data_IF_443663974370
#
_entry.id   IF_443663974370
#
_cell.length_a   1.000
_cell.length_b   1.000
_cell.length_c   1.000
_cell.angle_alpha   90.00
_cell.angle_beta   90.00
_cell.angle_gamma   90.00
#
_symmetry.space_group_name_H-M   'P 1'
#
loop_
_entity.id
_entity.type
_entity.pdbx_description
1 polymer ?
#
# COMPACT_ATOMS: atom_id res chain seq x y z
N UNK A 1 21.38 26.70 -98.46
CA UNK A 1 20.84 25.91 -98.44
C UNK A 1 19.93 25.87 -97.78
N UNK A 2 18.82 25.88 -97.93
CA UNK A 2 17.24 25.70 -97.14
C UNK A 2 17.01 24.39 -97.54
N UNK A 3 16.40 23.90 -96.46
CA UNK A 3 15.71 22.67 -96.11
C UNK A 3 14.58 22.74 -94.80
N UNK A 4 13.56 22.81 -94.76
CA UNK A 4 12.37 22.97 -93.94
C UNK A 4 12.31 22.78 -92.90
N UNK A 5 11.66 23.35 -91.66
CA UNK A 5 11.38 23.05 -90.62
C UNK A 5 10.47 22.17 -90.08
N UNK A 6 11.19 20.94 -88.65
CA UNK A 6 9.86 19.93 -88.17
C UNK A 6 8.34 21.10 -87.50
N UNK A 7 7.50 19.65 -87.89
CA UNK A 7 6.54 20.27 -87.30
C UNK A 7 6.41 20.72 -85.68
N UNK A 8 5.55 21.32 -85.00
CA UNK A 8 5.28 21.81 -83.92
C UNK A 8 5.13 20.53 -82.96
N UNK A 9 6.12 20.16 -82.08
CA UNK A 9 5.89 18.79 -81.12
C UNK A 9 4.90 19.63 -79.82
N UNK A 10 3.56 18.24 -80.09
CA UNK A 10 2.84 18.54 -79.33
C UNK A 10 3.45 18.43 -77.92
N UNK A 11 2.79 19.27 -77.27
CA UNK A 11 2.45 19.27 -75.36
C UNK A 11 3.55 17.98 -74.66
N UNK A 12 4.26 18.87 -74.16
CA UNK A 12 4.92 18.22 -73.10
C UNK A 12 4.15 18.23 -72.46
N UNK A 13 4.39 16.69 -71.59
CA UNK A 13 3.56 16.54 -70.53
C UNK A 13 3.81 16.88 -69.03
N UNK A 14 3.65 18.12 -68.41
CA UNK A 14 3.34 18.45 -67.18
C UNK A 14 3.61 17.60 -66.01
N UNK A 15 4.01 16.74 -65.47
CA UNK A 15 3.23 15.94 -64.49
C UNK A 15 2.31 16.76 -63.20
N UNK A 16 1.97 16.05 -62.79
CA UNK A 16 0.51 16.74 -62.52
C UNK A 16 1.24 17.58 -60.97
N UNK A 17 1.25 18.77 -60.86
CA UNK A 17 1.57 19.66 -59.94
C UNK A 17 1.23 19.12 -58.78
N UNK A 18 1.69 18.41 -57.91
CA UNK A 18 1.28 18.41 -56.37
C UNK A 18 0.47 19.35 -56.07
N UNK A 19 -0.98 19.16 -55.59
CA UNK A 19 -1.75 20.54 -54.91
C UNK A 19 -1.05 20.75 -53.55
N UNK A 20 -1.08 22.67 -53.77
CA UNK A 20 -0.10 23.18 -52.51
C UNK A 20 -0.94 22.86 -50.86
N UNK A 21 -1.97 22.15 -50.98
CA UNK A 21 -2.13 21.23 -49.72
C UNK A 21 -1.35 20.36 -49.53
N UNK A 22 -0.63 19.65 -50.43
CA UNK A 22 0.27 18.32 -50.37
C UNK A 22 1.48 19.11 -50.00
N UNK A 23 1.43 20.00 -50.50
CA UNK A 23 3.10 20.66 -50.12
C UNK A 23 2.75 21.49 -48.95
N UNK A 24 1.90 21.71 -48.49
CA UNK A 24 1.84 22.84 -46.89
C UNK A 24 1.56 21.51 -45.79
N UNK A 25 1.02 20.56 -46.29
CA UNK A 25 1.17 19.13 -45.11
C UNK A 25 2.45 18.68 -44.92
N UNK A 26 3.37 18.29 -46.09
CA UNK A 26 4.48 17.87 -45.97
C UNK A 26 5.46 19.32 -45.17
N UNK A 27 5.35 20.13 -45.50
CA UNK A 27 5.86 21.16 -44.25
C UNK A 27 5.63 21.34 -43.24
N UNK A 28 4.29 21.61 -42.70
CA UNK A 28 3.95 21.20 -41.73
C UNK A 28 4.30 20.17 -40.59
N UNK A 29 4.41 18.84 -41.43
CA UNK A 29 4.82 17.21 -41.16
C UNK A 29 6.04 17.51 -40.95
N UNK A 30 7.02 17.64 -41.94
CA UNK A 30 8.67 17.77 -42.08
C UNK A 30 9.62 18.66 -41.25
N UNK A 31 8.81 20.24 -41.11
CA UNK A 31 9.75 21.05 -40.75
C UNK A 31 9.16 21.28 -39.03
N UNK A 32 7.71 20.97 -38.72
CA UNK A 32 7.28 21.52 -37.46
C UNK A 32 7.60 20.07 -36.68
N UNK A 33 7.40 19.00 -37.16
CA UNK A 33 7.65 17.53 -36.55
C UNK A 33 9.58 17.35 -35.94
N UNK A 34 10.10 17.92 -37.21
CA UNK A 34 11.87 17.86 -37.11
C UNK A 34 12.28 18.83 -35.69
N UNK A 35 11.86 19.84 -35.59
CA UNK A 35 11.94 20.74 -34.35
C UNK A 35 11.68 20.43 -33.50
N UNK A 36 10.62 20.05 -32.98
CA UNK A 36 10.46 19.31 -31.97
C UNK A 36 11.12 17.93 -31.47
N UNK A 37 11.48 17.47 -32.60
CA UNK A 37 12.13 15.95 -32.11
C UNK A 37 13.88 15.83 -32.17
N UNK A 38 14.19 17.07 -33.00
CA UNK A 38 15.84 16.82 -32.85
C UNK A 38 16.15 17.36 -31.87
N UNK A 39 17.61 16.09 -31.65
CA UNK A 39 18.21 16.41 -30.44
C UNK A 39 18.90 17.56 -30.12
N UNK A 40 18.73 18.42 -29.40
CA UNK A 40 19.40 19.75 -29.47
C UNK A 40 21.00 19.11 -28.32
N UNK A 41 22.29 19.32 -28.85
CA UNK A 41 23.20 18.92 -28.51
C UNK A 41 23.57 20.71 -28.25
N UNK A 42 24.47 20.62 -27.04
CA UNK A 42 25.30 22.08 -26.30
C UNK A 42 26.24 22.23 -27.58
N UNK A 43 26.17 23.27 -27.96
CA UNK A 43 27.04 24.13 -28.80
C UNK A 43 28.41 24.07 -27.92
N UNK A 44 29.52 23.86 -29.24
CA UNK A 44 31.00 23.85 -29.04
C UNK A 44 31.47 24.87 -27.77
N UNK A 45 31.09 26.41 -27.73
CA UNK A 45 31.83 27.03 -26.72
C UNK A 45 30.96 26.53 -25.37
N UNK A 46 29.38 26.21 -25.41
CA UNK A 46 28.92 25.23 -23.72
C UNK A 46 29.94 24.57 -23.73
N UNK A 47 30.20 23.21 -24.50
CA UNK A 47 31.33 22.37 -24.21
C UNK A 47 32.51 23.06 -23.59
N UNK A 48 32.64 24.13 -24.07
CA UNK A 48 34.27 24.70 -23.93
C UNK A 48 34.44 25.53 -21.97
N UNK A 49 32.66 26.28 -22.46
CA UNK A 49 32.59 26.63 -21.28
C UNK A 49 32.27 26.09 -19.43
N UNK A 50 31.37 24.39 -19.90
CA UNK A 50 30.74 23.70 -18.90
C UNK A 50 32.38 22.74 -18.25
N UNK A 51 33.38 23.02 -19.50
CA UNK A 51 34.99 21.55 -19.00
C UNK A 51 35.14 23.20 -18.06
N UNK A 52 35.16 24.48 -18.83
CA UNK A 52 35.95 25.01 -17.83
C UNK A 52 35.65 25.37 -16.63
N UNK A 53 33.78 25.66 -15.95
CA UNK A 53 33.94 25.72 -15.11
C UNK A 53 34.12 24.48 -14.15
N UNK A 54 34.03 23.21 -14.77
CA UNK A 54 34.28 21.75 -14.20
C UNK A 54 35.84 21.78 -13.43
N UNK A 55 36.44 22.62 -14.27
CA UNK A 55 37.93 22.46 -14.16
C UNK A 55 38.09 23.91 -12.87
N UNK A 56 37.67 25.03 -12.68
CA UNK A 56 37.43 25.78 -11.49
C UNK A 56 36.87 25.29 -10.74
N UNK A 57 35.57 24.47 -10.32
CA UNK A 57 35.23 24.25 -8.88
C UNK A 57 35.90 22.51 -8.93
N UNK A 58 36.68 22.20 -9.36
CA UNK A 58 37.52 21.13 -9.05
C UNK A 58 38.67 22.09 -8.14
N UNK A 59 39.38 22.86 -8.92
CA UNK A 59 40.79 23.67 -8.23
C UNK A 59 39.98 24.27 -7.31
N UNK A 60 38.75 24.86 -6.92
CA UNK A 60 38.51 25.26 -5.63
C UNK A 60 38.32 24.37 -4.54
N UNK A 61 38.22 23.13 -4.96
CA UNK A 61 37.79 21.98 -4.31
C UNK A 61 38.95 21.31 -3.40
N UNK A 62 39.93 21.77 -4.06
CA UNK A 62 41.49 21.90 -3.94
C UNK A 62 41.77 22.12 -3.04
N UNK A 63 41.41 23.72 -3.42
CA UNK A 63 41.92 24.48 -2.48
C UNK A 63 41.43 24.79 -1.08
N UNK A 64 39.88 24.29 -1.09
CA UNK A 64 39.56 24.27 0.35
C UNK A 64 39.54 23.02 1.00
N UNK A 65 40.32 21.83 0.76
CA UNK A 65 40.79 20.71 1.56
C UNK A 65 42.05 20.90 1.55
N UNK A 66 42.88 21.87 0.58
CA UNK A 66 44.32 22.16 1.19
C UNK A 66 44.28 23.43 2.84
N UNK A 67 43.35 24.12 3.04
CA UNK A 67 42.81 25.36 3.51
C UNK A 67 42.27 25.07 5.29
N UNK A 68 41.84 23.46 5.17
CA UNK A 68 41.77 23.25 6.67
C UNK A 68 42.56 23.39 7.82
N UNK A 69 42.47 24.00 8.66
CA UNK A 69 43.42 23.67 10.32
C UNK A 69 42.57 22.68 10.77
N UNK A 70 43.34 21.46 11.15
CA UNK A 70 42.79 20.54 12.15
C UNK A 70 42.71 21.04 13.35
N UNK A 71 41.29 21.78 13.90
CA UNK A 71 40.65 21.04 15.04
C UNK A 71 39.26 21.96 15.33
N UNK A 72 38.23 21.49 15.95
CA UNK A 72 37.10 21.86 16.12
C UNK A 72 36.11 21.74 15.13
N UNK A 73 34.48 20.77 15.48
CA UNK A 73 33.67 20.76 14.89
C UNK A 73 32.75 22.54 14.91
N UNK A 74 32.23 22.45 13.79
CA UNK A 74 30.82 22.95 13.75
C UNK A 74 30.06 23.02 12.37
N UNK A 75 29.01 23.12 11.87
CA UNK A 75 28.25 22.77 10.80
C UNK A 75 28.64 22.90 9.75
N UNK A 76 28.02 22.36 8.30
CA UNK A 76 28.51 22.52 7.25
C UNK A 76 27.95 23.94 6.68
N UNK A 77 28.58 24.55 6.07
CA UNK A 77 27.94 25.53 5.17
C UNK A 77 27.81 25.18 3.82
N UNK A 78 26.73 25.44 3.43
CA UNK A 78 26.62 25.60 2.44
C UNK A 78 27.61 26.21 0.89
N UNK A 79 27.78 26.02 -0.23
CA UNK A 79 28.62 26.88 -1.18
C UNK A 79 27.56 27.86 -1.48
N UNK A 80 28.24 28.90 -1.60
CA UNK A 80 28.33 30.09 -1.68
C UNK A 80 28.44 30.11 -3.25
N UNK A 81 27.30 30.51 -4.09
CA UNK A 81 27.00 30.99 -5.53
C UNK A 81 27.75 32.71 -5.71
N UNK A 82 28.46 32.53 -6.86
CA UNK A 82 29.26 33.51 -7.11
C UNK A 82 28.35 35.02 -7.64
N UNK A 83 28.75 36.34 -6.53
CA UNK A 83 27.93 37.03 -7.32
C UNK A 83 27.93 37.46 -8.56
N UNK A 84 27.44 37.36 -9.58
CA UNK A 84 27.39 38.17 -10.79
C UNK A 84 27.74 39.84 -10.81
N UNK A 85 29.07 39.93 -11.35
CA UNK A 85 29.21 41.33 -11.72
C UNK A 85 28.54 41.97 -13.05
N UNK A 86 27.07 42.53 -12.47
CA UNK A 86 26.32 43.32 -13.56
C UNK A 86 25.07 42.98 -13.00
N UNK A 87 24.36 43.63 -12.11
CA UNK A 87 23.61 43.91 -11.73
C UNK A 87 23.22 45.08 -10.79
N UNK A 88 22.92 46.36 -10.70
CA UNK A 88 22.46 47.20 -9.73
C UNK A 88 21.30 46.85 -8.80
N UNK A 89 21.09 47.79 -8.15
CA UNK A 89 19.68 47.31 -6.89
C UNK A 89 18.66 47.17 -7.85
N UNK A 90 17.96 46.03 -7.69
CA UNK A 90 16.57 45.78 -8.05
C UNK A 90 15.52 46.34 -7.11
N UNK A 91 15.02 47.36 -7.27
CA UNK A 91 13.89 48.15 -6.74
C UNK A 91 13.01 47.57 -5.57
N UNK A 92 13.06 46.21 -5.07
CA UNK A 92 11.59 45.82 -5.30
C UNK A 92 12.27 45.17 -3.42
N UNK A 93 13.09 45.43 -3.07
CA UNK A 93 13.04 45.19 -1.32
C UNK A 93 12.93 45.92 -0.68
N UNK A 94 12.29 47.78 -0.92
CA UNK A 94 12.25 48.75 0.21
C UNK A 94 10.63 48.64 0.41
N UNK A 95 9.74 47.51 0.20
CA UNK A 95 8.42 47.22 0.73
C UNK A 95 8.69 45.64 1.78
N UNK A 96 9.35 45.88 2.44
CA UNK A 96 9.14 44.50 3.40
C UNK A 96 10.19 44.99 4.80
N UNK A 97 9.99 46.09 5.22
CA UNK A 97 10.07 46.48 6.28
C UNK A 97 9.44 46.01 7.35
N UNK A 98 9.93 45.56 8.58
CA UNK A 98 9.87 44.55 9.59
C UNK A 98 8.17 43.46 9.95
N UNK A 99 8.54 42.97 9.40
CA UNK A 99 7.54 41.09 9.55
C UNK A 99 9.21 40.18 9.80
N UNK A 100 9.62 39.85 10.85
CA UNK A 100 10.59 38.87 11.29
C UNK A 100 10.51 37.58 10.69
N UNK A 101 12.17 36.78 10.34
CA UNK A 101 12.10 35.77 9.61
C UNK A 101 11.16 34.40 10.43
N UNK A 102 10.95 34.30 11.56
CA UNK A 102 10.03 33.65 12.48
C UNK A 102 8.68 33.21 11.94
N UNK A 103 8.08 34.01 11.06
CA UNK A 103 6.51 34.23 10.88
C UNK A 103 7.14 32.92 9.42
N UNK A 104 7.49 33.34 8.54
CA UNK A 104 7.84 32.42 7.28
C UNK A 104 8.15 31.35 7.49
N UNK A 105 9.07 30.97 8.38
CA UNK A 105 9.52 29.42 9.13
C UNK A 105 8.30 28.73 9.88
N UNK A 106 7.56 29.77 10.37
CA UNK A 106 5.72 29.60 10.75
C UNK A 106 5.09 28.74 9.49
N UNK A 107 5.08 29.96 8.83
CA UNK A 107 4.27 29.33 7.46
C UNK A 107 4.38 28.34 6.23
N UNK A 108 6.00 27.67 6.43
CA UNK A 108 6.38 26.96 5.74
C UNK A 108 6.30 25.74 6.36
N UNK A 109 6.21 25.50 8.10
CA UNK A 109 5.93 24.45 8.83
C UNK A 109 4.89 24.20 8.81
N UNK A 110 3.58 25.24 8.81
CA UNK A 110 2.01 25.21 8.69
C UNK A 110 1.56 24.82 7.56
N UNK A 111 2.28 24.75 6.28
CA UNK A 111 2.19 23.99 5.13
C UNK A 111 2.67 22.99 4.73
N UNK A 112 3.80 22.72 5.05
CA UNK A 112 4.48 21.48 5.36
C UNK A 112 3.32 20.60 6.24
N UNK A 113 2.90 21.39 7.18
CA UNK A 113 2.31 20.11 8.89
C UNK A 113 0.49 20.26 7.78
N UNK A 114 -0.22 21.09 6.69
CA UNK A 114 -1.26 21.42 6.71
C UNK A 114 -1.51 19.92 5.17
N UNK A 115 -0.06 20.04 4.30
CA UNK A 115 0.15 18.72 3.27
C UNK A 115 0.15 17.48 3.97
N UNK A 116 1.07 17.49 5.36
CA UNK A 116 0.75 16.12 5.90
C UNK A 116 -0.57 15.83 6.54
N UNK A 117 -1.08 16.78 6.76
CA UNK A 117 -2.61 16.60 7.48
C UNK A 117 -3.63 16.18 6.57
N UNK A 118 -3.43 16.84 5.40
CA UNK A 118 -4.34 16.50 4.22
C UNK A 118 -3.83 15.18 3.88
N UNK A 119 -2.61 14.78 3.52
CA UNK A 119 -2.00 12.99 3.20
C UNK A 119 -2.86 12.33 3.99
N UNK A 120 -2.65 12.70 5.43
CA UNK A 120 -3.04 12.03 6.73
C UNK A 120 -4.95 11.83 6.65
N UNK A 121 -5.57 12.89 6.00
CA UNK A 121 -7.12 12.53 5.78
C UNK A 121 -7.20 12.01 4.51
N UNK A 122 -6.47 11.74 3.39
CA UNK A 122 -6.56 10.56 2.33
C UNK A 122 -6.00 9.21 2.96
N UNK A 123 -5.51 8.71 3.71
CA UNK A 123 -4.87 7.34 4.46
C UNK A 123 -5.45 6.91 4.83
N UNK A 124 -6.32 7.96 5.65
CA UNK A 124 -7.30 7.65 6.94
C UNK A 124 -8.33 8.40 7.23
N UNK A 125 -9.25 8.88 6.70
CA UNK A 125 -10.73 9.50 6.46
C UNK A 125 -11.46 9.50 8.55
N UNK A 126 -11.16 8.42 8.66
CA UNK A 126 -11.75 8.08 9.87
C UNK A 126 -10.84 9.01 11.35
N UNK A 127 -9.82 8.57 10.82
CA UNK A 127 -8.62 9.16 12.10
C UNK A 127 -8.15 10.80 11.98
N UNK A 128 -9.08 11.10 11.10
CA UNK A 128 -8.56 12.72 10.55
C UNK A 128 -10.23 13.37 11.60
N UNK A 129 -11.37 12.85 11.17
CA UNK A 129 -12.39 13.07 11.73
C UNK A 129 -12.04 13.15 13.23
N UNK A 130 -11.23 12.53 14.22
CA UNK A 130 -11.55 12.70 15.68
C UNK A 130 -10.30 13.88 16.10
N UNK A 131 -9.31 14.10 14.96
CA UNK A 131 -8.22 15.27 15.36
C UNK A 131 -8.70 16.72 15.13
N UNK A 132 -10.14 16.63 13.79
CA UNK A 132 -10.82 18.32 13.95
C UNK A 132 -11.88 18.32 14.47
N UNK A 133 -12.36 17.23 15.01
CA UNK A 133 -13.86 17.46 15.90
C UNK A 133 -13.37 17.05 17.68
N UNK A 134 -12.38 17.83 17.91
CA UNK A 134 -12.69 18.27 19.89
C UNK A 134 -13.69 17.95 20.64
N UNK A 135 -13.98 17.08 21.44
CA UNK A 135 -14.74 17.31 22.20
C UNK A 135 -15.80 18.27 22.30
N UNK A 136 -16.78 18.64 21.49
CA UNK A 136 -17.76 19.87 21.93
C UNK A 136 -18.96 19.04 22.66
N UNK A 137 -18.55 18.77 23.56
CA UNK A 137 -20.24 18.71 24.33
C UNK A 137 -21.67 19.43 23.67
N UNK A 138 -22.13 18.38 22.88
CA UNK A 138 -23.54 19.11 22.73
C UNK A 138 -24.25 18.38 23.00
N UNK A 139 -25.11 18.33 24.44
CA UNK A 139 -26.69 17.75 25.15
C UNK A 139 -27.62 18.24 24.20
N UNK A 140 -27.93 16.95 22.86
CA UNK A 140 -28.72 16.87 22.00
C UNK A 140 -29.52 15.53 21.81
N UNK A 141 -30.69 15.24 22.89
CA UNK A 141 -31.53 13.82 22.59
C UNK A 141 -31.51 13.39 21.64
N UNK A 142 -30.94 12.22 20.78
CA UNK A 142 -31.36 11.60 19.60
C UNK A 142 -30.91 10.03 20.21
N UNK A 143 -31.87 9.15 21.16
CA UNK A 143 -31.83 8.25 21.30
C UNK A 143 -32.03 7.29 19.68
N UNK A 144 -31.04 5.89 19.85
CA UNK A 144 -30.86 5.07 18.75
C UNK A 144 -29.50 5.27 18.15
N UNK A 145 -28.43 4.44 18.99
CA UNK A 145 -27.33 4.10 18.33
C UNK A 145 -26.56 3.36 19.40
N UNK A 146 -26.56 1.63 19.37
CA UNK A 146 -26.09 1.20 20.45
C UNK A 146 -24.68 1.21 20.08
N UNK A 147 -23.93 1.96 20.68
CA UNK A 147 -22.40 2.65 20.07
C UNK A 147 -21.54 1.55 20.91
N UNK A 148 -21.29 0.38 20.22
CA UNK A 148 -20.67 -0.96 20.76
C UNK A 148 -19.39 -1.06 20.77
N UNK A 149 -19.23 -0.53 21.94
CA UNK A 149 -17.73 -0.53 22.44
C UNK A 149 -17.04 -1.62 22.76
N UNK A 150 -15.41 -1.38 21.85
CA UNK A 150 -14.99 -2.54 21.21
C UNK A 150 -14.13 -3.45 22.44
N UNK A 151 -14.28 -4.70 22.70
CA UNK A 151 -13.62 -5.65 23.26
C UNK A 151 -11.98 -5.19 23.81
N UNK A 152 -12.04 -5.57 24.75
CA UNK A 152 -10.04 -5.58 25.20
C UNK A 152 -9.58 -6.11 24.15
N UNK A 153 -7.91 -5.75 23.89
CA UNK A 153 -7.70 -6.98 23.13
C UNK A 153 -6.85 -8.60 23.91
N UNK A 154 -6.94 -9.04 23.18
CA UNK A 154 -6.91 -10.34 23.81
C UNK A 154 -5.52 -10.46 24.16
N UNK A 155 -5.21 -11.06 25.34
CA UNK A 155 -3.97 -11.67 26.15
C UNK A 155 -3.58 -13.04 26.40
N UNK A 156 -4.57 -14.03 26.24
CA UNK A 156 -4.74 -15.48 26.33
C UNK A 156 -5.58 -16.10 25.17
N UNK A 157 -5.44 -17.28 24.95
CA UNK A 157 -6.28 -17.63 24.02
C UNK A 157 -7.55 -18.07 24.34
N UNK A 158 -8.64 -18.16 23.73
CA UNK A 158 -9.70 -18.23 24.09
C UNK A 158 -9.95 -19.83 24.32
N UNK A 159 -10.53 -20.14 25.48
CA UNK A 159 -10.81 -22.05 26.00
C UNK A 159 -11.72 -22.29 25.46
N UNK A 160 -12.77 -21.49 24.85
CA UNK A 160 -13.96 -21.99 24.24
C UNK A 160 -14.42 -21.20 22.75
N UNK A 161 -15.32 -21.40 22.53
CA UNK A 161 -15.88 -20.99 21.02
C UNK A 161 -16.96 -19.77 22.44
N UNK A 162 -16.81 -18.20 21.43
CA UNK A 162 -17.66 -17.59 21.58
C UNK A 162 -19.03 -17.74 22.14
N UNK A 163 -19.93 -17.04 23.39
CA UNK A 163 -21.56 -16.87 23.34
C UNK A 163 -22.54 -16.64 21.72
N UNK A 164 -23.42 -17.58 21.37
CA UNK A 164 -24.10 -16.97 20.47
C UNK A 164 -24.84 -15.50 20.99
N UNK A 165 -24.95 -14.66 19.79
CA UNK A 165 -25.49 -13.66 20.74
C UNK A 165 -27.02 -13.48 21.20
N UNK A 166 -27.21 -13.41 22.04
CA UNK A 166 -28.28 -13.33 22.47
C UNK A 166 -29.83 -12.92 21.14
N UNK A 167 -29.62 -12.04 20.95
CA UNK A 167 -30.40 -11.99 19.63
C UNK A 167 -30.14 -12.11 18.29
N UNK A 168 -30.46 -12.77 17.52
CA UNK A 168 -29.75 -13.13 16.30
C UNK A 168 -30.33 -11.73 15.06
N UNK A 169 -29.98 -10.78 15.42
CA UNK A 169 -29.95 -9.64 14.97
C UNK A 169 -29.77 -10.09 13.16
N UNK A 170 -30.46 -9.60 12.08
CA UNK A 170 -29.95 -10.39 10.64
C UNK A 170 -29.02 -8.79 10.14
N UNK A 171 -27.75 -9.10 9.63
CA UNK A 171 -27.07 -8.19 9.22
C UNK A 171 -27.31 -7.38 8.58
N UNK A 172 -27.45 -5.88 8.32
CA UNK A 172 -27.51 -4.89 7.52
C UNK A 172 -26.30 -4.09 6.79
N UNK A 173 -26.65 -3.34 5.40
CA UNK A 173 -25.57 -2.83 5.04
C UNK A 173 -25.08 -1.33 6.35
N UNK A 174 -26.14 -1.13 6.81
CA UNK A 174 -25.75 -0.20 8.18
C UNK A 174 -25.26 -0.55 9.02
N UNK A 175 -25.50 -2.03 9.81
CA UNK A 175 -25.09 -2.89 10.58
C UNK A 175 -24.56 -4.32 10.01
N UNK A 176 -23.57 -3.99 9.64
CA UNK A 176 -23.11 -5.68 8.64
C UNK A 176 -22.68 -6.73 9.51
N UNK A 177 -22.04 -6.52 10.84
CA UNK A 177 -21.79 -7.74 11.65
C UNK A 177 -23.01 -7.79 13.07
N UNK A 178 -23.90 -7.22 12.70
CA UNK A 178 -24.95 -7.41 13.64
C UNK A 178 -25.32 -9.00 14.05
N UNK A 179 -25.67 -9.73 15.04
CA UNK A 179 -26.32 -11.03 15.59
C UNK A 179 -24.63 -12.02 15.56
N UNK A 180 -23.25 -11.14 15.46
CA UNK A 180 -22.18 -11.70 15.29
C UNK A 180 -21.33 -11.48 16.64
N UNK A 181 -20.85 -12.40 17.02
CA UNK A 181 -19.92 -12.55 18.00
C UNK A 181 -18.22 -11.18 17.61
N UNK A 182 -18.53 -11.06 16.53
CA UNK A 182 -17.96 -9.97 15.58
C UNK A 182 -17.97 -8.62 15.48
N UNK A 183 -19.35 -8.20 16.53
CA UNK A 183 -20.47 -7.09 16.43
C UNK A 183 -19.31 -5.86 17.56
N UNK A 184 -18.83 -6.44 18.20
CA UNK A 184 -18.16 -5.89 19.66
C UNK A 184 -16.32 -6.10 19.27
N UNK A 185 -15.82 -6.19 18.03
CA UNK A 185 -14.69 -6.65 17.93
C UNK A 185 -13.77 -4.97 17.39
N UNK A 186 -12.40 -5.05 17.57
CA UNK A 186 -11.88 -3.57 17.29
C UNK A 186 -11.85 -3.81 15.70
N UNK A 187 -11.17 -2.96 14.90
CA UNK A 187 -11.16 -2.90 13.36
C UNK A 187 -9.96 -2.44 13.09
N UNK A 188 -10.06 -3.14 11.60
CA UNK A 188 -8.38 -2.55 10.61
C UNK A 188 -7.38 -2.71 11.31
N UNK A 189 -6.67 -2.00 10.94
CA UNK A 189 -4.73 -1.95 11.53
C UNK A 189 -4.40 -2.05 12.78
N UNK A 190 -5.57 -1.29 13.94
CA UNK A 190 -5.48 -1.03 14.53
C UNK A 190 -5.77 -2.13 15.60
N UNK A 191 -6.46 -2.82 15.35
CA UNK A 191 -6.72 -3.92 16.25
C UNK A 191 -5.88 -5.37 16.04
N UNK A 192 -4.81 -5.18 15.52
CA UNK A 192 -3.80 -6.02 15.45
C UNK A 192 -2.43 -5.07 16.53
N UNK A 193 -2.88 -5.49 17.57
CA UNK A 193 -1.73 -5.17 19.08
C UNK A 193 -0.49 -5.60 19.42
N UNK A 194 0.59 -4.99 19.07
CA UNK A 194 1.98 -5.29 19.38
C UNK A 194 2.37 -5.88 20.93
N UNK A 195 2.96 -6.80 21.20
CA UNK A 195 3.09 -7.07 22.26
C UNK A 195 4.27 -6.18 23.06
N UNK A 196 4.47 -5.83 24.31
CA UNK A 196 5.74 -5.10 24.30
C UNK A 196 6.62 -5.68 23.69
N UNK A 197 8.03 -5.05 23.49
CA UNK A 197 9.18 -5.67 23.02
C UNK A 197 9.96 -5.94 24.06
N UNK A 198 10.43 -6.94 24.41
CA UNK A 198 11.38 -7.09 25.66
C UNK A 198 12.88 -8.11 24.87
N UNK A 199 14.11 -8.12 25.26
CA UNK A 199 15.19 -8.59 24.94
C UNK A 199 14.86 -10.69 24.87
N UNK A 200 15.10 -11.01 23.96
CA UNK A 200 14.95 -12.59 23.88
C UNK A 200 16.50 -12.41 23.65
N UNK A 201 17.16 -13.61 24.89
CA UNK A 201 18.21 -13.85 24.76
C UNK A 201 19.63 -13.02 23.77
N UNK A 202 20.11 -13.30 22.75
CA UNK A 202 20.75 -11.73 22.42
C UNK A 202 19.84 -11.15 21.52
N UNK A 203 19.02 -11.38 21.30
CA UNK A 203 17.97 -10.70 20.57
C UNK A 203 17.77 -9.52 21.73
N UNK A 204 18.35 -7.75 20.71
CA UNK A 204 17.97 -6.79 21.83
C UNK A 204 16.12 -6.39 21.81
N UNK A 205 16.06 -5.77 22.78
CA UNK A 205 13.96 -5.02 22.36
C UNK A 205 13.84 -4.18 21.12
N UNK A 206 15.02 -3.81 20.71
CA UNK A 206 14.84 -3.11 19.28
C UNK A 206 14.33 -4.00 18.47
N UNK A 207 15.81 -4.86 17.95
CA UNK A 207 15.23 -6.30 16.98
C UNK A 207 14.09 -6.55 17.37
N UNK A 208 13.31 -7.00 18.59
CA UNK A 208 12.32 -7.90 18.44
C UNK A 208 11.22 -7.05 18.01
N UNK A 209 11.09 -5.20 18.67
CA UNK A 209 9.68 -4.34 17.86
C UNK A 209 10.01 -4.40 16.77
N UNK A 210 11.39 -4.19 15.98
CA UNK A 210 11.25 -4.25 14.41
C UNK A 210 10.35 -5.52 13.48
N UNK A 211 11.10 -6.87 14.29
CA UNK A 211 10.62 -8.30 13.61
C UNK A 211 8.76 -7.69 14.25
N UNK A 212 8.54 -7.52 15.57
CA UNK A 212 7.21 -7.03 15.44
C UNK A 212 6.22 -6.46 14.93
N UNK A 213 6.85 -5.49 14.44
CA UNK A 213 6.23 -4.44 13.16
C UNK A 213 6.13 -4.79 12.01
N UNK A 214 7.20 -5.47 11.31
CA UNK A 214 7.47 -6.25 10.50
C UNK A 214 6.21 -7.26 9.99
N UNK A 215 6.01 -8.21 10.90
CA UNK A 215 4.86 -9.12 11.42
C UNK A 215 3.37 -8.34 11.08
N UNK A 216 3.10 -7.31 11.91
CA UNK A 216 1.80 -6.44 11.83
C UNK A 216 1.94 -6.19 10.08
N UNK A 217 3.29 -5.41 9.41
CA UNK A 217 3.04 -4.62 8.20
C UNK A 217 2.51 -5.91 7.00
N UNK A 218 3.19 -6.97 7.24
CA UNK A 218 2.63 -8.58 6.55
C UNK A 218 1.36 -8.31 6.77
N UNK A 219 0.77 -8.79 8.25
CA UNK A 219 -0.26 -9.21 8.21
C UNK A 219 -1.73 -8.39 8.05
N UNK A 220 -1.24 -7.01 7.45
CA UNK A 220 -2.13 -6.00 7.39
C UNK A 220 -2.42 -5.93 6.05
N UNK A 221 -1.18 -5.73 5.17
CA UNK A 221 -1.11 -6.38 3.77
C UNK A 221 -2.07 -6.86 3.64
N UNK A 222 -1.85 -8.46 3.74
CA UNK A 222 -2.41 -9.65 3.44
C UNK A 222 -3.47 -9.57 3.21
N UNK A 223 -4.09 -8.99 4.53
CA UNK A 223 -5.08 -8.88 5.05
C UNK A 223 -6.74 -7.41 5.08
N UNK A 224 -5.79 -6.76 5.13
CA UNK A 224 -6.69 -5.56 5.31
C UNK A 224 -6.24 -4.35 4.26
N UNK A 225 -5.28 -4.72 3.49
CA UNK A 225 -4.98 -4.04 2.39
C UNK A 225 -6.08 -3.82 0.96
N UNK A 226 -6.91 -3.08 0.87
CA UNK A 226 -7.84 -2.25 0.12
C UNK A 226 -7.27 -3.15 -1.60
N UNK A 227 -6.37 -2.05 -1.50
CA UNK A 227 -6.09 -2.72 -3.24
C UNK A 227 -5.73 -4.27 -3.33
N UNK A 228 -5.29 -4.82 -2.36
CA UNK A 228 -4.83 -6.45 -2.17
C UNK A 228 -5.95 -7.06 -2.20
N UNK A 229 -7.25 -6.54 -1.05
CA UNK A 229 -8.67 -7.45 -1.03
C UNK A 229 -9.26 -7.59 -2.58
N UNK A 230 -9.01 -6.72 -3.62
CA UNK A 230 -9.68 -6.61 -4.88
C UNK A 230 -9.14 -7.61 -5.87
N UNK A 231 -8.16 -8.25 -5.54
CA UNK A 231 -7.21 -8.91 -6.58
C UNK A 231 -5.65 -8.30 -6.92
N UNK A 232 -5.72 -7.55 -6.38
CA UNK A 232 -4.35 -6.56 -6.51
C UNK A 232 -3.22 -7.48 -6.02
N UNK A 233 -2.01 -6.86 -6.30
CA UNK A 233 -0.35 -7.50 -6.23
C UNK A 233 -0.26 -7.21 -4.68
N UNK A 234 0.22 -8.05 -3.61
CA UNK A 234 1.19 -7.57 -2.26
C UNK A 234 1.58 -6.96 -2.03
N UNK A 235 2.32 -6.03 -2.85
CA UNK A 235 3.48 -5.24 -2.99
C UNK A 235 4.33 -4.86 -1.82
N UNK A 236 3.35 -4.49 -0.72
CA UNK A 236 3.59 -3.64 0.51
C UNK A 236 3.98 -4.93 1.54
N UNK A 237 2.90 -5.59 1.72
CA UNK A 237 3.36 -7.27 2.92
C UNK A 237 4.60 -7.84 2.28
N UNK A 238 5.06 -8.02 0.87
CA UNK A 238 6.03 -8.77 0.45
C UNK A 238 7.59 -7.78 0.31
N UNK A 239 7.11 -6.27 0.22
CA UNK A 239 8.53 -5.73 0.92
C UNK A 239 8.70 -5.81 2.59
N UNK A 240 8.10 -6.54 3.27
CA UNK A 240 8.70 -7.08 4.47
C UNK A 240 8.77 -8.59 4.86
N UNK A 241 8.82 -9.45 3.65
CA UNK A 241 9.57 -10.85 3.62
C UNK A 241 10.61 -10.86 3.00
N UNK A 242 11.57 -11.16 3.80
CA UNK A 242 12.83 -11.46 3.40
C UNK A 242 12.92 -12.95 2.38
N UNK A 243 13.88 -12.70 1.04
CA UNK A 243 13.62 -13.35 0.20
C UNK A 243 14.29 -14.81 0.16
N UNK A 244 14.86 -14.81 0.87
CA UNK A 244 15.78 -16.01 0.96
C UNK A 244 14.96 -17.34 0.88
N UNK A 245 14.03 -17.78 1.78
CA UNK A 245 12.98 -18.55 1.50
C UNK A 245 12.17 -19.21 0.35
N UNK A 246 12.37 -18.37 -0.90
CA UNK A 246 11.50 -17.72 -1.53
C UNK A 246 10.03 -17.40 -1.50
N UNK A 247 9.77 -16.77 -0.32
CA UNK A 247 8.18 -16.57 0.05
C UNK A 247 7.72 -14.96 -1.01
N UNK A 248 8.35 -14.28 -1.53
CA UNK A 248 8.02 -13.95 -2.26
C UNK A 248 7.31 -14.41 -3.97
N UNK A 249 8.31 -15.10 -4.21
CA UNK A 249 8.36 -15.88 -5.90
C UNK A 249 7.23 -17.19 -5.94
N UNK A 250 6.99 -18.07 -4.58
CA UNK A 250 5.73 -18.48 -4.38
C UNK A 250 4.50 -17.81 -4.36
N UNK A 251 4.54 -16.48 -3.68
CA UNK A 251 3.16 -16.18 -3.56
C UNK A 251 2.73 -15.39 -5.21
N UNK A 252 4.28 -15.31 -6.24
CA UNK A 252 3.65 -14.76 -7.47
C UNK A 252 3.06 -16.17 -8.29
N UNK A 253 3.90 -16.74 -7.98
CA UNK A 253 4.05 -18.46 -8.82
C UNK A 253 2.22 -18.95 -8.11
N UNK A 254 2.01 -18.81 -6.85
CA UNK A 254 0.61 -19.13 -6.79
C UNK A 254 0.09 -18.08 -7.14
N UNK A 255 -0.47 -16.61 -7.47
CA UNK A 255 -1.28 -16.03 -8.03
C UNK A 255 -1.08 -16.17 -9.49
N UNK A 256 -0.53 -16.58 -10.22
CA UNK A 256 -0.30 -16.11 -11.46
C UNK A 256 -0.87 -17.98 -12.31
N UNK A 257 -1.24 -18.95 -11.62
CA UNK A 257 -1.30 -19.91 -11.65
C UNK A 257 -2.10 -20.97 -10.39
N UNK A 258 -2.99 -20.33 -10.02
CA UNK A 258 -3.77 -20.81 -8.98
C UNK A 258 -4.23 -22.18 -8.75
N UNK A 259 -4.07 -22.70 -7.74
CA UNK A 259 -4.68 -24.56 -7.84
C UNK A 259 -4.79 -24.97 -5.72
N UNK A 260 -5.32 -26.00 -6.00
CA UNK A 260 -5.77 -26.51 -4.97
C UNK A 260 -4.53 -26.67 -4.20
N UNK A 261 -2.91 -27.06 -5.05
CA UNK A 261 -1.92 -27.00 -4.43
C UNK A 261 -1.25 -25.90 -4.01
N UNK A 262 -1.74 -24.74 -4.64
CA UNK A 262 -0.76 -23.82 -5.11
C UNK A 262 -2.19 -22.57 -4.81
N UNK A 263 -2.69 -22.57 -3.82
CA UNK A 263 -3.91 -21.44 -3.45
C UNK A 263 -3.34 -20.22 -3.19
N UNK A 264 -3.28 -18.96 -3.57
CA UNK A 264 -2.67 -18.15 -2.94
C UNK A 264 -3.61 -17.39 -1.68
N UNK A 265 -4.59 -17.50 -1.72
CA UNK A 265 -5.84 -17.53 -0.43
C UNK A 265 -5.20 -17.52 0.43
N UNK A 266 -4.18 -18.95 1.03
CA UNK A 266 -3.65 -19.58 2.40
C UNK A 266 -3.07 -18.40 2.61
N UNK A 267 -2.05 -17.39 1.59
CA UNK A 267 -1.16 -16.51 1.62
C UNK A 267 -1.92 -15.11 1.97
N UNK A 268 -2.94 -14.54 1.16
CA UNK A 268 -3.87 -13.60 0.82
C UNK A 268 -5.02 -13.72 1.29
N UNK A 269 -5.97 -12.32 1.88
CA UNK A 269 -7.21 -12.51 1.49
C UNK A 269 -7.55 -11.55 0.26
N UNK A 270 -8.05 -12.81 -0.21
CA UNK A 270 -8.84 -11.60 -1.93
C UNK A 270 -10.06 -12.35 -2.49
N UNK A 271 -10.97 -10.90 -2.88
CA UNK A 271 -12.49 -11.53 -3.64
C UNK A 271 -12.53 -11.10 -4.77
N UNK A 272 -13.24 -11.96 -6.02
CA UNK A 272 -13.42 -11.16 -7.12
C UNK A 272 -14.46 -9.51 -7.10
N UNK A 273 -14.09 -8.39 -7.17
CA UNK A 273 -15.23 -7.53 -6.94
C UNK A 273 -16.03 -7.62 -8.12
N UNK A 274 -15.75 -8.50 -9.00
CA UNK A 274 -17.13 -8.54 -10.15
C UNK A 274 -18.10 -9.78 -9.42
N UNK A 275 -17.87 -10.33 -8.38
CA UNK A 275 -18.84 -11.33 -8.03
C UNK A 275 -19.52 -10.72 -6.60
N UNK A 276 -19.01 -9.83 -5.68
CA UNK A 276 -18.76 -9.10 -4.46
C UNK A 276 -18.39 -7.95 -3.90
N UNK A 277 -19.23 -6.86 -3.47
CA UNK A 277 -18.28 -5.91 -2.86
C UNK A 277 -18.58 -5.80 -1.07
N UNK A 278 -17.01 -5.17 -0.97
CA UNK A 278 -17.06 -4.86 0.34
C UNK A 278 -18.03 -4.06 1.34
N UNK A 279 -18.88 -4.58 2.19
CA UNK A 279 -19.93 -3.41 3.03
C UNK A 279 -18.88 -2.31 3.76
N UNK A 280 -19.06 -1.11 3.24
CA UNK A 280 -18.26 -0.20 4.09
C UNK A 280 -16.40 -0.52 4.10
N UNK A 281 -15.61 0.11 4.88
CA UNK A 281 -14.05 0.06 4.71
C UNK A 281 -13.87 -0.49 6.31
N UNK A 282 -14.86 -0.99 6.92
CA UNK A 282 -14.87 -2.05 8.78
C UNK A 282 -14.41 -3.21 8.30
N UNK A 283 -13.19 -3.54 8.77
CA UNK A 283 -13.05 -4.81 8.97
C UNK A 283 -13.17 -5.32 9.95
N UNK A 284 -12.85 -6.17 11.14
CA UNK A 284 -13.37 -6.89 12.36
C UNK A 284 -12.10 -7.35 12.49
N UNK A 285 -11.62 -7.50 13.49
CA UNK A 285 -10.59 -8.13 13.72
C UNK A 285 -9.86 -7.71 15.51
N UNK A 286 -9.97 -9.79 15.63
CA UNK A 286 -9.55 -10.05 16.74
C UNK A 286 -8.19 -11.07 17.01
N UNK A 287 -7.60 -11.23 18.01
CA UNK A 287 -6.25 -12.04 17.80
C UNK A 287 -5.19 -11.41 19.16
N UNK A 288 -4.50 -12.29 18.73
CA UNK A 288 -2.97 -11.84 19.65
C UNK A 288 -1.93 -12.38 18.93
N UNK A 289 -0.68 -11.42 18.77
CA UNK A 289 0.74 -11.33 18.59
C UNK A 289 1.32 -12.07 19.81
N UNK A 290 2.32 -12.74 19.95
CA UNK A 290 3.58 -13.23 20.76
C UNK A 290 4.63 -13.25 20.28
N UNK A 291 5.56 -13.25 20.68
CA UNK A 291 7.05 -13.47 20.28
C UNK A 291 7.94 -14.59 21.49
N UNK A 292 8.71 -15.64 20.96
CA UNK A 292 9.41 -16.14 21.88
C UNK A 292 11.08 -16.31 21.30
N UNK A 293 11.86 -16.77 21.75
CA UNK A 293 13.49 -17.32 21.52
C UNK A 293 12.97 -18.20 20.66
N UNK A 294 13.98 -18.17 19.68
CA UNK A 294 14.52 -19.50 18.48
C UNK A 294 15.59 -19.70 18.21
N UNK A 295 16.08 -20.89 17.79
CA UNK A 295 17.43 -21.38 17.13
C UNK A 295 18.30 -19.98 16.82
N UNK A 296 19.55 -20.20 16.54
CA UNK A 296 20.52 -19.21 15.67
C UNK A 296 20.35 -17.91 16.28
N UNK A 297 19.93 -17.29 17.05
CA UNK A 297 19.96 -16.02 17.84
C UNK A 297 19.10 -15.08 17.26
N UNK A 298 17.51 -15.65 16.51
CA UNK A 298 16.44 -15.34 16.30
C UNK A 298 15.16 -15.32 16.62
N UNK A 299 14.27 -14.36 16.95
CA UNK A 299 13.05 -14.38 17.51
C UNK A 299 11.73 -14.96 16.47
N UNK A 300 10.99 -15.69 17.08
CA UNK A 300 9.98 -16.38 16.82
C UNK A 300 8.79 -15.16 16.66
N UNK A 301 7.61 -15.00 15.80
CA UNK A 301 6.57 -14.01 16.32
C UNK A 301 5.61 -14.75 15.83
N UNK A 302 4.50 -15.44 16.65
CA UNK A 302 3.68 -16.26 16.33
C UNK A 302 2.19 -15.32 16.73
N UNK A 303 1.57 -15.36 15.97
CA UNK A 303 0.33 -14.59 15.56
C UNK A 303 -1.01 -16.13 15.46
N UNK A 304 -2.28 -15.61 15.78
CA UNK A 304 -3.33 -16.09 15.63
C UNK A 304 -4.36 -14.70 15.71
N UNK A 305 -5.14 -14.25 14.41
CA UNK A 305 -6.24 -13.96 14.04
C UNK A 305 -7.10 -13.85 13.21
N UNK A 306 -8.20 -13.48 13.74
CA UNK A 306 -9.23 -13.98 12.93
C UNK A 306 -9.93 -12.43 12.64
N UNK A 307 -10.41 -12.87 10.75
CA UNK A 307 -10.78 -11.31 10.28
C UNK A 307 -12.29 -12.02 9.84
N UNK A 308 -13.00 -10.95 10.06
CA UNK A 308 -14.62 -10.78 9.51
C UNK A 308 -14.72 -9.81 8.66
N UNK A 309 -15.01 -10.09 7.70
CA UNK A 309 -15.57 -9.16 6.54
C UNK A 309 -17.19 -9.52 5.89
N UNK A 310 -17.66 -8.62 5.67
CA UNK A 310 -18.94 -8.40 5.36
C UNK A 310 -19.59 -7.97 4.08
N UNK A 311 -19.95 -8.17 2.88
CA UNK A 311 -19.95 -8.42 1.17
C UNK A 311 -21.90 -8.13 1.43
N UNK A 312 -21.32 -7.68 -0.02
CA UNK A 312 -22.97 -7.98 -1.01
C UNK A 312 -22.72 -8.44 -2.30
N UNK A 313 -23.75 -9.11 -2.80
CA UNK A 313 -23.59 -9.31 -4.22
C UNK A 313 -23.24 -8.04 -4.88
N UNK A 314 -22.09 -8.10 -5.77
CA UNK A 314 -21.43 -6.92 -6.55
C UNK A 314 -23.08 -6.59 -7.78
N UNK A 315 -23.18 -5.38 -7.70
CA UNK A 315 -24.24 -4.69 -8.08
C UNK A 315 -25.48 -4.76 -8.23
N UNK A 316 -25.55 -5.25 -6.38
CA UNK A 316 -27.03 -4.96 -5.69
C UNK A 316 -26.24 -4.57 -4.30
N UNK A 317 -26.33 -3.03 -4.37
CA UNK A 317 -26.12 -2.19 -3.07
C UNK A 317 -26.72 -2.61 -1.59
N UNK A 318 -27.90 -2.92 -2.15
CA UNK A 318 -28.78 -3.02 -1.00
C UNK A 318 -28.68 -4.68 -0.60
N UNK A 319 -28.13 -5.43 -1.16
CA UNK A 319 -28.00 -6.79 -0.87
C UNK A 319 -28.14 -7.50 0.28
N UNK A 320 -28.64 -8.70 0.11
CA UNK A 320 -28.05 -9.54 2.27
C UNK A 320 -26.63 -9.67 1.73
N UNK A 321 -26.67 -8.94 3.14
CA UNK A 321 -25.14 -8.82 3.51
C UNK A 321 -24.45 -10.25 4.51
N UNK A 322 -23.38 -10.75 3.73
CA UNK A 322 -22.92 -12.40 4.20
C UNK A 322 -21.47 -12.00 4.45
N UNK A 323 -21.16 -12.27 5.39
CA UNK A 323 -19.97 -12.50 6.01
C UNK A 323 -18.75 -13.40 5.93
N UNK A 324 -17.87 -12.98 5.61
CA UNK A 324 -16.48 -13.97 5.46
C UNK A 324 -15.54 -13.91 6.71
N UNK A 325 -15.04 -15.57 7.38
CA UNK A 325 -14.24 -15.50 8.58
C UNK A 325 -12.75 -15.72 8.04
N UNK A 326 -12.19 -15.04 8.39
CA UNK A 326 -10.73 -15.95 7.78
C UNK A 326 -9.84 -15.99 9.10
N UNK A 327 -9.60 -17.07 9.56
CA UNK A 327 -8.51 -16.91 10.78
C UNK A 327 -7.29 -17.48 9.80
N UNK A 328 -6.12 -16.33 10.40
CA UNK A 328 -4.87 -16.93 9.99
C UNK A 328 -3.78 -16.96 11.28
N UNK A 329 -3.62 -18.22 11.48
CA UNK A 329 -2.02 -18.66 12.09
C UNK A 329 -0.67 -18.34 11.33
N UNK A 330 0.48 -17.86 11.49
CA UNK A 330 1.40 -17.09 11.08
C UNK A 330 2.68 -17.07 11.99
N UNK A 331 3.05 -17.50 11.92
CA UNK A 331 4.43 -18.23 11.75
C UNK A 331 5.82 -17.14 11.57
N UNK A 332 6.17 -16.38 11.70
CA UNK A 332 7.52 -15.37 11.34
C UNK A 332 9.07 -15.55 12.07
N UNK A 333 9.88 -15.28 11.47
CA UNK A 333 11.26 -15.53 12.30
C UNK A 333 12.27 -14.27 11.83
N UNK A 334 12.43 -13.56 12.70
CA UNK A 334 13.96 -12.32 12.41
C UNK A 334 15.13 -13.19 12.62
N UNK A 335 16.10 -13.22 11.64
CA UNK A 335 17.14 -13.60 11.94
C UNK A 335 18.40 -12.27 11.59
N UNK A 336 19.22 -12.35 12.38
CA UNK A 336 19.99 -11.69 12.65
C UNK A 336 21.40 -11.23 11.14
N UNK A 337 21.25 -12.89 10.38
CA UNK A 337 21.84 -12.77 9.25
C UNK A 337 20.78 -12.65 8.24
N UNK A 338 19.40 -12.19 8.31
CA UNK A 338 18.57 -12.11 7.14
C UNK A 338 18.17 -10.73 6.70
N UNK A 339 17.79 -10.48 5.98
CA UNK A 339 17.94 -9.18 4.87
C UNK A 339 17.19 -8.01 6.18
N UNK A 340 17.78 -6.98 6.04
CA UNK A 340 17.86 -6.01 6.91
C UNK A 340 16.14 -5.63 7.25
N UNK A 341 15.55 -5.88 8.30
CA UNK A 341 13.92 -4.82 8.75
C UNK A 341 13.07 -6.25 7.99
N UNK A 342 13.21 -7.52 7.82
CA UNK A 342 12.75 -8.23 6.81
C UNK A 342 12.59 -9.25 8.00
N UNK A 343 11.18 -10.06 7.70
CA UNK A 343 11.13 -11.44 8.57
C UNK A 343 10.77 -12.93 7.52
N UNK A 344 11.42 -13.66 7.99
CA UNK A 344 11.18 -15.03 6.97
C UNK A 344 9.41 -15.67 7.60
N UNK A 345 9.01 -15.97 6.71
CA UNK A 345 7.15 -16.79 7.13
C UNK A 345 8.11 -18.18 6.89
N UNK A 346 7.55 -18.52 8.11
CA UNK A 346 8.11 -20.00 8.71
C UNK A 346 7.02 -20.98 8.46
N UNK A 347 5.61 -20.48 8.97
CA UNK A 347 4.37 -21.47 8.91
C UNK A 347 3.31 -20.30 8.83
N UNK A 348 2.33 -20.71 7.65
CA UNK A 348 0.97 -19.88 7.55
C UNK A 348 -0.01 -20.97 7.27
N UNK A 349 -0.75 -20.89 8.29
CA UNK A 349 -2.44 -21.78 8.46
C UNK A 349 -3.37 -20.85 8.31
N UNK A 350 -4.36 -21.48 7.80
CA UNK A 350 -5.79 -20.70 7.33
C UNK A 350 -6.80 -21.59 7.09
N UNK A 351 -8.19 -20.86 7.97
CA UNK A 351 -9.22 -21.44 7.82
C UNK A 351 -10.21 -20.29 7.49
N UNK A 352 -11.30 -20.53 6.21
CA UNK A 352 -12.18 -19.66 5.90
C UNK A 352 -13.48 -20.77 6.09
N UNK A 353 -14.42 -19.76 6.80
CA UNK A 353 -16.13 -20.13 6.83
C UNK A 353 -16.81 -18.91 6.09
N UNK A 354 -17.83 -19.37 5.67
CA UNK A 354 -18.91 -18.08 4.67
C UNK A 354 -17.78 -18.28 3.38
N UNK A 355 -17.15 -18.92 2.78
CA UNK A 355 -16.40 -19.37 1.76
C UNK A 355 -16.80 -20.22 0.81
N UNK A 356 -16.99 -20.62 -0.67
CA UNK A 356 -16.92 -21.15 -1.51
C UNK A 356 -16.18 -22.39 -1.24
N UNK A 357 -15.84 -22.90 -1.78
CA UNK A 357 -14.40 -24.45 -2.02
C UNK A 357 -13.34 -23.89 -2.88
N UNK A 358 -13.56 -23.09 -4.00
CA UNK A 358 -13.11 -22.89 -4.69
C UNK A 358 -11.47 -23.04 -4.73
N UNK A 359 -11.01 -23.17 -5.97
CA UNK A 359 -9.48 -23.03 -5.77
C UNK A 359 -8.86 -21.87 -6.37
N UNK A 360 -9.52 -20.84 -7.58
CA UNK A 360 -8.97 -20.24 -8.61
C UNK A 360 -8.37 -19.17 -8.11
N UNK A 361 -7.85 -18.78 -6.49
CA UNK A 361 -7.32 -17.82 -6.07
C UNK A 361 -8.26 -16.70 -5.26
N UNK A 362 -9.40 -16.83 -5.41
CA UNK A 362 -9.77 -15.82 -5.01
C UNK A 362 -10.94 -16.51 -3.82
N UNK A 363 -11.13 -15.81 -2.51
CA UNK A 363 -12.39 -15.78 -1.66
C UNK A 363 -13.89 -16.12 -2.01
N UNK A 364 -14.82 -16.97 -2.14
CA UNK A 364 -16.07 -16.81 -2.96
C UNK A 364 -17.40 -16.69 -1.79
N UNK A 365 -17.10 -15.68 -0.97
CA UNK A 365 -18.57 -15.25 -0.08
C UNK A 365 -19.76 -15.52 -0.37
N UNK A 366 -20.35 -16.67 0.00
CA UNK A 366 -21.29 -17.30 -0.12
C UNK A 366 -22.02 -17.85 1.03
N UNK A 367 -23.83 -17.58 1.11
CA UNK A 367 -24.32 -18.30 1.74
C UNK A 367 -24.32 -19.72 2.23
N UNK A 368 -24.36 -20.28 3.20
CA UNK A 368 -24.08 -21.92 3.18
C UNK A 368 -24.27 -23.01 2.90
N UNK A 369 -25.69 -22.41 2.08
CA UNK A 369 -26.76 -23.29 1.30
C UNK A 369 -26.10 -23.11 -0.20
N UNK A 370 -25.43 -22.77 -1.19
CA UNK A 370 -25.06 -22.14 -2.35
C UNK A 370 -23.34 -22.06 -2.62
N UNK A 371 -23.00 -22.82 -2.26
CA UNK A 371 -21.63 -22.93 -2.83
C UNK A 371 -21.36 -23.69 -4.02
N UNK A 372 -22.36 -24.69 -4.86
CA UNK A 372 -22.52 -25.08 -5.63
C UNK A 372 -21.63 -26.45 -5.47
N UNK A 373 -20.53 -26.69 -4.89
CA UNK A 373 -19.58 -28.00 -4.35
C UNK A 373 -20.00 -28.00 -3.18
N UNK A 374 -21.02 -29.34 -2.95
CA UNK A 374 -20.67 -29.97 -1.48
C UNK A 374 -19.93 -30.26 -0.45
N UNK A 375 -19.88 -29.36 0.19
CA UNK A 375 -19.10 -29.23 1.72
C UNK A 375 -18.70 -30.92 1.92
N UNK A 376 -17.54 -31.17 1.96
CA UNK A 376 -16.81 -32.75 2.23
C UNK A 376 -16.68 -32.67 3.94
N UNK A 377 -16.43 -31.48 4.70
CA UNK A 377 -15.87 -31.35 5.91
C UNK A 377 -17.00 -30.85 7.20
N UNK A 378 -16.52 -31.17 8.39
CA UNK A 378 -17.21 -31.22 9.24
C UNK A 378 -18.18 -29.69 9.33
N UNK A 379 -19.17 -29.70 10.19
CA UNK A 379 -19.87 -28.27 10.51
C UNK A 379 -18.75 -28.14 11.60
N UNK A 380 -18.40 -26.45 11.56
CA UNK A 380 -17.06 -25.80 12.75
C UNK A 380 -17.62 -24.43 12.49
N UNK A 381 -17.76 -24.14 13.96
CA UNK A 381 -17.70 -22.69 14.71
C UNK A 381 -16.68 -21.64 13.96
N UNK A 382 -16.75 -20.80 13.17
CA UNK A 382 -15.33 -19.74 12.43
C UNK A 382 -15.13 -18.98 13.66
N UNK A 383 -15.98 -18.84 14.57
CA UNK A 383 -15.19 -17.78 15.74
C UNK A 383 -14.42 -18.72 16.28
N UNK A 384 -14.79 -20.23 16.53
CA UNK A 384 -14.24 -20.77 17.71
C UNK A 384 -12.74 -20.96 17.39
N UNK A 385 -11.91 -20.72 18.67
CA UNK A 385 -10.21 -20.22 18.26
C UNK A 385 -9.47 -21.16 19.77
N UNK A 386 -10.53 -21.69 20.27
CA UNK A 386 -10.00 -22.65 21.74
C UNK A 386 -9.04 -23.71 20.75
N UNK A 387 -9.08 -24.57 19.95
CA UNK A 387 -8.25 -24.97 19.30
C UNK A 387 -7.44 -24.69 18.13
N UNK A 388 -5.99 -25.26 18.43
CA UNK A 388 -4.96 -24.73 16.08
C UNK A 388 -6.32 -25.33 15.19
N UNK A 389 -5.35 -24.88 14.24
CA UNK A 389 -6.10 -25.27 12.93
C UNK A 389 -5.61 -26.60 12.94
N UNK A 390 -6.71 -27.14 11.85
CA UNK A 390 -6.17 -28.61 11.86
C UNK A 390 -5.50 -28.36 10.31
N UNK A 391 -4.86 -29.55 9.82
CA UNK A 391 -4.58 -29.48 8.61
C UNK A 391 -5.19 -28.97 7.59
N UNK A 392 -5.04 -28.56 6.21
CA UNK A 392 -5.70 -27.98 5.13
C UNK A 392 -5.84 -29.26 4.71
N UNK A 393 -7.39 -29.75 4.34
CA UNK A 393 -7.90 -30.79 3.94
C UNK A 393 -9.37 -31.25 3.45
N UNK A 394 -9.95 -30.25 4.08
CA UNK A 394 -11.57 -30.25 3.66
C UNK A 394 -12.13 -29.01 3.79
N UNK A 395 -12.98 -28.75 3.05
CA UNK A 395 -13.79 -27.30 2.98
C UNK A 395 -15.07 -27.76 3.80
N UNK A 396 -15.53 -27.40 4.94
CA UNK A 396 -16.52 -27.38 5.85
C UNK A 396 -17.80 -26.62 5.67
N UNK A 397 -18.67 -26.86 6.54
CA UNK A 397 -19.30 -25.97 6.73
C UNK A 397 -19.46 -24.98 7.89
N UNK A 398 -20.00 -24.06 8.09
CA UNK A 398 -19.37 -22.83 8.50
C UNK A 398 -20.82 -22.88 9.57
N UNK A 399 -20.91 -23.22 10.92
CA UNK A 399 -22.54 -23.26 11.94
C UNK A 399 -22.96 -22.37 11.75
N UNK A 400 -21.83 -21.20 11.38
CA UNK A 400 -22.48 -19.66 11.92
C UNK A 400 -21.22 -18.68 11.36
N UNK A 401 -22.11 -17.72 10.30
CA UNK A 401 -21.52 -16.62 9.81
C UNK A 401 -21.48 -15.68 10.40
#
# INVERSE_FOLDING_TARGET
>A
MTTAPPPPREEDDEPPSLPDAVWEEFTKDTAGRIRASAPKEPSARARMVTERLRREDAERAERARRSKPRWRGGKGRRPQEPEGWRTGPAWQDMQRGRRGPWRDRIRTLLIVAAVAALALVAINPSGARSLVLGHGNSSGSHEDSSDSTPLTPETAQPTAAPDAAADPDIPTTSHPFAGSPALNWAAGADAIVLPHAEKVGDVTARQVDAALRATKAYLVGTNLDPAELRGGYPDAALHVVDPINGGPARVKAALSSPSAKTDPTVWLTRYDPHEVRLVGDVIKVRGRMTFTKSDHESVRVHTDYTYVYAFTKAGNGDGTVQRLIARRVVDTQWYPRGAPGKVQLVRIDAYFGGSGCEHDGYLHPSPSENSGVNPSGPVTDPYDRSKPLDKPGTCGVASRT
#
